data_IF_442048093302
#
_entry.id   IF_442048093302
#
_cell.length_a   1.000
_cell.length_b   1.000
_cell.length_c   1.000
_cell.angle_alpha   90.00
_cell.angle_beta   90.00
_cell.angle_gamma   90.00
#
_symmetry.space_group_name_H-M   'P 1'
#
loop_
_entity.id
_entity.type
_entity.pdbx_description
1 polymer ?
#
# COMPACT_ATOMS: atom_id res chain seq x y z
N UNK A 1 -27.91 -13.60 13.73
CA UNK A 1 -26.43 -13.76 14.02
C UNK A 1 -25.86 -13.41 13.50
N UNK A 2 -24.60 -12.23 13.15
CA UNK A 2 -24.32 -11.46 12.23
C UNK A 2 -22.96 -12.13 11.84
N UNK A 3 -22.52 -11.88 10.50
CA UNK A 3 -21.38 -13.02 10.17
C UNK A 3 -20.06 -12.26 10.38
N UNK A 4 -19.24 -12.82 10.77
CA UNK A 4 -17.85 -12.60 11.09
C UNK A 4 -17.63 -11.92 10.59
N UNK A 5 -16.51 -10.63 9.83
CA UNK A 5 -16.01 -9.83 9.85
C UNK A 5 -14.80 -10.25 8.52
N UNK A 6 -15.50 -10.23 6.86
CA UNK A 6 -14.50 -11.06 6.19
C UNK A 6 -13.04 -10.45 5.56
N UNK A 7 -12.55 -11.22 6.64
CA UNK A 7 -11.08 -11.05 6.70
C UNK A 7 -10.62 -11.48 5.55
N UNK A 8 -10.45 -10.48 4.25
CA UNK A 8 -9.29 -10.67 3.28
C UNK A 8 -8.18 -11.05 2.83
N UNK A 9 -8.12 -12.31 3.03
CA UNK A 9 -6.62 -12.73 2.72
C UNK A 9 -5.74 -12.44 1.68
N UNK A 10 -4.51 -11.83 1.79
CA UNK A 10 -3.62 -10.84 1.05
C UNK A 10 -3.38 -12.09 -0.49
N UNK A 11 -3.60 -11.18 -1.43
CA UNK A 11 -3.19 -12.35 -2.80
C UNK A 11 -2.16 -13.05 -3.39
N UNK A 12 -0.60 -12.16 -2.92
CA UNK A 12 0.66 -12.74 -2.71
C UNK A 12 1.19 -12.27 -1.72
N UNK A 13 2.30 -12.33 -1.58
CA UNK A 13 3.74 -12.20 -0.49
C UNK A 13 3.53 -10.00 -0.44
N UNK A 14 3.92 -9.59 -1.63
CA UNK A 14 3.77 -8.41 -1.86
C UNK A 14 2.92 -7.71 -1.02
N UNK A 15 1.75 -8.27 -1.54
CA UNK A 15 0.31 -7.35 -1.00
C UNK A 15 0.33 -7.64 0.49
N UNK A 16 0.47 -8.86 0.77
CA UNK A 16 0.76 -9.62 2.61
C UNK A 16 1.56 -8.12 2.83
N UNK A 17 3.05 -8.27 2.53
CA UNK A 17 4.00 -7.48 2.94
C UNK A 17 3.31 -5.91 3.17
N UNK A 18 3.08 -5.06 2.03
CA UNK A 18 2.50 -3.94 1.80
C UNK A 18 1.66 -3.51 2.80
N UNK A 19 0.23 -4.38 2.61
CA UNK A 19 -0.76 -4.21 3.72
C UNK A 19 -0.39 -4.45 5.48
N UNK A 20 0.51 -5.23 5.70
CA UNK A 20 1.11 -5.34 7.19
C UNK A 20 1.82 -4.33 7.59
N UNK A 21 2.58 -3.53 6.42
CA UNK A 21 3.24 -1.96 6.66
C UNK A 21 2.66 -1.16 6.58
N UNK A 22 1.74 -0.92 6.30
CA UNK A 22 0.91 -0.23 6.05
C UNK A 22 0.00 -0.15 7.36
N UNK A 23 -0.49 -1.37 7.82
CA UNK A 23 -1.09 -1.34 9.23
C UNK A 23 -0.22 -1.08 10.28
N UNK A 24 0.79 -1.68 10.15
CA UNK A 24 1.62 -1.06 11.35
C UNK A 24 2.96 0.26 11.60
N UNK A 25 2.54 0.93 10.47
CA UNK A 25 3.11 2.51 10.35
C UNK A 25 4.63 2.22 9.65
N UNK A 26 4.68 1.30 8.95
CA UNK A 26 5.98 1.04 8.90
C UNK A 26 6.55 0.76 7.23
N UNK A 27 5.70 1.35 6.56
CA UNK A 27 5.50 1.19 5.14
C UNK A 27 7.18 2.18 4.80
N UNK A 28 7.67 3.16 5.50
CA UNK A 28 8.75 3.80 5.17
C UNK A 28 9.70 3.00 5.24
N UNK A 29 10.25 2.37 5.98
CA UNK A 29 11.40 0.91 6.31
C UNK A 29 10.72 0.24 5.27
N UNK A 30 10.07 -0.59 4.94
CA UNK A 30 9.22 -1.61 3.74
C UNK A 30 10.20 -1.37 2.48
N UNK A 31 9.72 0.38 2.45
CA UNK A 31 10.68 1.41 0.69
C UNK A 31 11.68 1.12 1.13
N UNK A 32 12.54 1.87 2.08
CA UNK A 32 14.26 2.48 2.02
C UNK A 32 15.06 1.00 2.53
N UNK A 33 14.48 0.16 3.39
CA UNK A 33 15.76 -0.56 4.15
C UNK A 33 15.39 -1.63 2.69
N UNK A 34 14.61 -2.37 1.95
CA UNK A 34 14.51 -3.29 1.27
C UNK A 34 14.97 -2.87 -0.05
N UNK A 35 15.71 -1.28 -0.49
CA UNK A 35 16.15 -0.78 -1.34
C UNK A 35 14.83 -1.12 -2.57
N UNK A 36 14.09 -0.86 -2.37
CA UNK A 36 12.84 -0.99 -3.52
C UNK A 36 12.76 0.07 -4.77
N UNK A 37 13.41 1.22 -3.81
CA UNK A 37 13.82 2.39 -4.82
C UNK A 37 14.58 2.49 -5.83
N UNK A 38 15.31 1.18 -6.24
CA UNK A 38 16.42 0.89 -6.80
C UNK A 38 15.60 -0.11 -8.05
N UNK A 39 14.94 -0.48 -7.51
CA UNK A 39 13.99 -0.88 -8.39
C UNK A 39 12.67 -0.66 -9.15
N UNK A 40 12.63 -0.29 -10.24
CA UNK A 40 10.90 0.43 -11.05
C UNK A 40 10.45 -0.89 -10.64
N UNK A 41 10.65 -2.61 -10.67
CA UNK A 41 9.89 -3.64 -10.83
C UNK A 41 9.63 -3.91 -9.14
N UNK A 42 10.13 -3.71 -8.39
CA UNK A 42 10.08 -3.31 -6.90
C UNK A 42 9.05 -1.88 -6.65
N UNK A 43 9.00 -1.07 -7.17
CA UNK A 43 8.40 -0.05 -6.90
C UNK A 43 6.44 -0.25 -7.88
N UNK A 44 6.53 -0.68 -8.67
CA UNK A 44 5.67 -1.09 -9.86
C UNK A 44 4.38 -2.21 -8.93
N UNK A 45 5.44 -2.92 -8.35
CA UNK A 45 4.40 -3.98 -7.47
C UNK A 45 4.25 -3.20 -6.11
N UNK A 46 4.72 -2.37 -5.58
CA UNK A 46 4.67 -1.79 -4.57
C UNK A 46 3.15 -0.38 -4.54
N UNK A 47 2.94 0.09 -5.51
CA UNK A 47 2.22 0.84 -5.97
C UNK A 47 0.90 0.45 -6.67
N UNK A 48 1.13 -0.89 -7.38
CA UNK A 48 0.36 -1.70 -8.03
C UNK A 48 -0.78 -2.28 -6.91
N UNK A 49 -0.02 -3.09 -5.86
CA UNK A 49 -0.82 -2.66 -4.38
C UNK A 49 -1.62 -1.69 -3.69
N UNK A 50 -0.78 -0.94 -3.19
CA UNK A 50 -1.32 0.51 -2.84
C UNK A 50 -2.65 1.63 -3.23
N UNK A 51 -2.49 1.14 -4.64
CA UNK A 51 -4.03 1.44 -5.53
C UNK A 51 -4.68 0.73 -6.38
N UNK A 52 -4.89 -0.26 -5.13
CA UNK A 52 -5.84 -1.24 -5.41
C UNK A 52 -6.53 -1.95 -4.20
N UNK A 53 -5.68 -0.88 -2.94
CA UNK A 53 -6.18 -0.83 -1.60
C UNK A 53 -7.66 0.08 -1.52
N UNK A 54 -8.55 -0.42 -0.72
CA UNK A 54 -9.52 0.49 -0.19
C UNK A 54 -9.13 1.78 0.21
N UNK A 55 -10.36 2.81 -0.12
CA UNK A 55 -9.76 4.41 0.49
C UNK A 55 -8.84 4.19 1.53
N UNK A 56 -9.77 3.94 2.34
CA UNK A 56 -9.01 4.35 3.87
C UNK A 56 -7.61 3.47 4.14
N UNK A 57 -7.05 2.61 3.20
CA UNK A 57 -5.96 2.17 3.11
C UNK A 57 -4.85 2.92 2.36
N UNK A 58 -5.20 3.53 1.15
CA UNK A 58 -4.92 4.35 0.80
C UNK A 58 -4.38 5.43 1.18
N UNK A 59 -5.22 5.79 1.81
CA UNK A 59 -4.96 7.21 2.75
C UNK A 59 -4.18 6.93 4.23
N UNK A 60 -4.17 6.31 4.72
CA UNK A 60 -3.03 5.47 5.44
C UNK A 60 -1.71 5.45 4.87
N UNK A 61 -1.85 4.74 3.47
CA UNK A 61 -0.32 4.84 3.03
C UNK A 61 0.37 6.23 2.74
N UNK A 62 -0.71 7.22 2.04
CA UNK A 62 -0.35 8.33 1.76
C UNK A 62 0.30 9.19 3.18
N UNK A 63 -0.69 9.43 4.08
CA UNK A 63 0.32 9.58 5.21
C UNK A 63 1.26 9.23 5.92
N UNK A 64 1.68 7.90 5.70
CA UNK A 64 2.99 7.43 5.72
C UNK A 64 3.87 7.94 4.95
N UNK A 65 3.94 7.90 3.75
CA UNK A 65 4.84 8.00 2.62
C UNK A 65 5.16 9.79 2.31
N UNK A 66 4.09 10.54 2.69
CA UNK A 66 4.12 12.12 2.92
C UNK A 66 4.72 12.12 1.33
N UNK A 67 3.80 11.76 0.93
CA UNK A 67 4.91 11.70 -1.41
C UNK A 67 3.44 12.47 -2.24
N UNK A 68 3.73 13.94 -2.55
CA UNK A 68 2.97 14.26 -3.06
C UNK A 68 2.31 14.22 -4.54
N UNK A 69 3.19 12.87 -5.19
CA UNK A 69 3.31 12.27 -6.12
C UNK A 69 1.99 11.27 -6.04
N UNK A 70 2.53 10.08 -5.06
CA UNK A 70 1.40 9.30 -4.55
C UNK A 70 -0.12 9.27 -4.40
N UNK A 71 -0.39 11.16 -4.14
CA UNK A 71 -1.75 11.51 -3.47
C UNK A 71 -2.03 11.81 -4.66
N UNK A 72 -1.40 12.34 -5.58
CA UNK A 72 -1.87 12.87 -7.11
C UNK A 72 -2.24 11.46 -8.06
N UNK A 73 -1.37 10.21 -7.78
CA UNK A 73 -1.70 9.20 -8.83
C UNK A 73 -2.91 8.77 -8.02
N UNK A 74 -3.40 8.86 -6.36
CA UNK A 74 -4.73 8.37 -6.42
C UNK A 74 -5.45 8.96 -6.65
N UNK A 75 -5.49 10.60 -6.86
CA UNK A 75 -6.33 10.98 -7.16
C UNK A 75 -6.67 11.21 -8.36
N UNK A 76 -6.01 10.39 -9.37
CA UNK A 76 -6.41 10.47 -10.95
C UNK A 76 -6.88 8.85 -11.22
N UNK A 77 -6.84 7.86 -9.78
CA UNK A 77 -7.34 6.90 -10.02
C UNK A 77 -8.80 6.61 -9.81
N UNK A 78 -9.12 7.99 -8.70
CA UNK A 78 -10.30 7.46 -8.13
C UNK A 78 -11.33 8.67 -8.98
N UNK A 79 -10.47 9.87 -10.10
CA UNK A 79 -11.38 10.65 -10.70
C UNK A 79 -12.19 9.38 -12.37
#
# INVERSE_FOLDING_TARGET
>A
KSRPERVLTPLNGVHRAVVMAIERGKLQNLIFDNQALFSHRALAALFGVILRLPPIKQAMASKQMKSRYLERLIEKMDA
#
